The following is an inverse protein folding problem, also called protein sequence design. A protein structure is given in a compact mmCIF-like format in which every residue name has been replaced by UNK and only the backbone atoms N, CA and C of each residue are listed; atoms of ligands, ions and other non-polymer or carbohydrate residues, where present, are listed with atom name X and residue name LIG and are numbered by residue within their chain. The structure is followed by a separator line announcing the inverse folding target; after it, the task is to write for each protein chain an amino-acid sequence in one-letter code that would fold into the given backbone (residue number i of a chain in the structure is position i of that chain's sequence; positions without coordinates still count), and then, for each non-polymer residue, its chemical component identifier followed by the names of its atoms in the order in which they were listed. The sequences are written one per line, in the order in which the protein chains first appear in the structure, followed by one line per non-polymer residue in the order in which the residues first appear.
data_IF_255643388607
#
_entry.id   IF_255643388607
#
_cell.length_a   1.000
_cell.length_b   1.000
_cell.length_c   1.000
_cell.angle_alpha   90.00
_cell.angle_beta   90.00
_cell.angle_gamma   90.00
#
_symmetry.space_group_name_H-M   'P 1'
#
loop_
_entity.id
_entity.type
_entity.pdbx_description
1 polymer ?
#
# COMPACT_ATOMS: atom_id res chain seq x y z
N UNK A 1 14.76 4.26 -8.48
CA UNK A 1 14.07 4.83 -7.05
C UNK A 1 12.45 4.46 -7.00
N UNK A 2 12.06 3.54 -6.41
CA UNK A 2 10.34 3.19 -6.28
C UNK A 2 10.03 2.98 -4.78
N UNK A 3 8.54 3.09 -4.71
CA UNK A 3 7.96 2.80 -3.70
C UNK A 3 7.34 1.71 -3.64
N UNK A 4 6.82 0.80 -2.43
CA UNK A 4 6.47 -0.22 -2.36
C UNK A 4 5.32 -0.24 -1.71
N UNK A 5 3.91 0.41 -2.22
CA UNK A 5 2.75 0.47 -1.15
C UNK A 5 2.12 -0.66 -0.58
N UNK A 6 2.09 -1.16 0.79
CA UNK A 6 2.39 -2.42 1.19
C UNK A 6 0.65 -2.68 2.21
N UNK A 7 -0.14 -1.40 1.29
CA UNK A 7 -1.23 -1.23 2.35
C UNK A 7 -2.55 -1.89 1.39
N UNK A 8 -3.62 -2.85 2.00
CA UNK A 8 -4.72 -2.93 1.20
C UNK A 8 -5.20 -1.61 0.95
N UNK A 9 -5.25 -2.16 -0.82
CA UNK A 9 -5.88 -0.33 -1.32
C UNK A 9 -7.15 -1.37 -2.07
N UNK A 10 -8.53 -0.77 -2.14
CA UNK A 10 -9.53 -0.83 -3.12
C UNK A 10 -9.63 -0.10 -4.49
N UNK A 11 -9.34 -0.87 -5.41
CA UNK A 11 -9.46 0.12 -6.60
C UNK A 11 -10.87 -0.76 -7.23
N UNK A 12 -11.50 0.49 -7.36
CA UNK A 12 -13.26 -0.07 -7.99
C UNK A 12 -12.72 0.11 -10.03
N UNK A 13 -12.51 1.41 -10.11
CA UNK A 13 -11.81 1.12 -11.38
C UNK A 13 -10.81 2.11 -11.56
N UNK A 14 -10.75 2.58 -13.00
CA UNK A 14 -9.64 3.52 -13.72
C UNK A 14 -8.76 4.52 -12.71
N UNK A 15 -10.23 5.37 -12.26
CA UNK A 15 -9.60 6.70 -11.65
C UNK A 15 -9.15 6.75 -10.51
N UNK A 16 -9.77 5.00 -10.12
CA UNK A 16 -9.32 4.78 -8.54
C UNK A 16 -7.57 4.53 -8.71
N UNK A 17 -7.72 4.12 -9.90
CA UNK A 17 -6.12 3.44 -10.58
C UNK A 17 -4.90 4.47 -10.32
N UNK A 18 -5.65 5.54 -10.87
CA UNK A 18 -5.07 7.38 -11.64
C UNK A 18 -4.61 7.91 -10.10
N UNK A 19 -5.55 7.75 -8.89
CA UNK A 19 -5.80 8.47 -7.69
C UNK A 19 -4.26 7.49 -7.05
N UNK A 20 -4.19 6.55 -7.36
CA UNK A 20 -2.96 4.82 -6.78
C UNK A 20 -1.68 5.75 -7.14
N UNK A 21 -1.75 5.98 -8.32
CA UNK A 21 -0.67 6.41 -9.40
C UNK A 21 0.01 7.55 -8.84
N UNK A 22 -0.99 8.96 -8.77
CA UNK A 22 -0.89 10.13 -8.37
C UNK A 22 0.17 10.23 -6.70
N UNK A 23 -1.01 8.84 -5.97
CA UNK A 23 -0.07 9.04 -4.30
C UNK A 23 1.57 8.18 -4.67
N UNK A 24 1.72 7.21 -5.26
CA UNK A 24 2.59 7.18 -5.40
C UNK A 24 3.76 7.97 -5.69
N UNK A 25 3.68 8.78 -6.69
CA UNK A 25 4.48 9.92 -7.38
C UNK A 25 4.48 10.70 -6.27
N UNK A 26 3.16 11.44 -5.69
CA UNK A 26 3.96 12.26 -4.37
C UNK A 26 4.64 11.88 -3.16
N UNK A 27 5.04 10.51 -3.05
CA UNK A 27 5.49 9.32 -2.11
C UNK A 27 6.95 9.75 -2.51
N UNK A 28 7.33 9.06 -3.73
CA UNK A 28 9.02 8.76 -4.40
C UNK A 28 9.08 10.52 -4.33
N UNK A 29 7.99 11.70 -4.37
CA UNK A 29 9.07 12.86 -4.64
C UNK A 29 9.33 13.44 -3.24
N UNK A 30 9.20 13.03 -2.00
CA UNK A 30 8.70 13.57 -0.38
C UNK A 30 8.04 14.22 -0.83
N UNK A 31 6.96 14.48 -1.49
CA UNK A 31 5.78 15.67 -1.00
C UNK A 31 4.84 15.24 -0.21
N UNK A 32 4.73 13.86 -0.03
CA UNK A 32 3.80 13.62 1.17
C UNK A 32 4.54 12.32 1.61
N UNK A 33 3.67 11.46 3.16
CA UNK A 33 4.68 10.60 3.64
C UNK A 33 3.03 9.77 4.24
N UNK A 34 3.34 8.49 4.23
CA UNK A 34 2.15 7.74 4.96
C UNK A 34 1.24 7.97 5.63
N UNK A 35 1.30 8.91 7.32
CA UNK A 35 1.53 9.16 8.18
C UNK A 35 0.43 10.68 7.68
N UNK A 36 0.64 11.20 6.74
CA UNK A 36 0.15 12.24 6.52
C UNK A 36 -1.26 12.40 5.92
N UNK A 37 -1.22 10.88 4.81
CA UNK A 37 -2.27 10.86 3.86
C UNK A 37 -2.94 9.87 4.65
N UNK A 38 -2.62 8.62 5.40
CA UNK A 38 -3.42 7.61 6.06
C UNK A 38 -2.85 7.89 7.89
N UNK A 39 -3.48 8.99 8.80
CA UNK A 39 -3.21 9.57 9.99
C UNK A 39 -3.91 8.02 10.62
N UNK A 40 -3.03 7.50 11.60
CA UNK A 40 -3.46 6.58 12.47
C UNK A 40 -3.38 5.00 12.01
N UNK A 41 -2.75 5.02 10.34
CA UNK A 41 -2.52 3.67 9.77
C UNK A 41 -1.62 2.79 10.37
N UNK A 42 -1.98 1.55 10.74
CA UNK A 42 -0.82 0.55 11.34
C UNK A 42 -0.71 -0.48 10.77
N UNK A 43 -0.69 -0.29 9.69
CA UNK A 43 -0.70 -1.94 8.94
C UNK A 43 0.44 -1.32 7.79
N UNK A 44 1.59 -2.73 8.43
CA UNK A 44 3.38 -2.57 7.96
C UNK A 44 3.31 -3.42 6.97
N UNK A 45 4.66 -3.44 6.63
CA UNK A 45 5.22 -4.62 5.89
C UNK A 45 5.26 -5.71 6.22
N UNK A 46 5.54 -5.77 7.83
CA UNK A 46 5.61 -6.92 8.58
C UNK A 46 4.50 -7.88 8.52
N UNK A 47 2.98 -7.11 9.02
CA UNK A 47 1.44 -7.60 8.77
C UNK A 47 1.63 -8.09 7.73
N UNK A 48 1.66 -7.41 6.02
CA UNK A 48 1.52 -7.70 4.83
C UNK A 48 2.43 -9.40 4.37
N UNK A 49 3.60 -9.19 4.93
CA UNK A 49 4.25 -10.31 4.39
C UNK A 49 3.79 -11.24 6.03
N UNK A 50 3.68 -11.00 6.77
CA UNK A 50 2.63 -12.45 7.63
C UNK A 50 1.75 -12.73 7.21
N UNK A 51 0.89 -12.27 6.37
CA UNK A 51 -0.43 -12.19 5.78
C UNK A 51 0.08 -13.43 4.78
N UNK A 52 0.65 -12.84 3.85
CA UNK A 52 1.13 -13.33 2.67
C UNK A 52 1.75 -14.86 3.05
N UNK A 53 2.90 -14.86 4.12
CA UNK A 53 2.95 -16.40 4.82
C UNK A 53 1.75 -17.78 5.55
N UNK A 54 1.21 -16.65 5.52
CA UNK A 54 -0.31 -17.54 6.26
C UNK A 54 -1.44 -17.80 5.20
N UNK A 55 -1.38 -17.04 4.17
CA UNK A 55 -2.13 -17.45 2.89
C UNK A 55 -1.00 -18.43 2.17
N UNK A 56 0.07 -18.42 2.09
CA UNK A 56 1.07 -19.98 1.40
C UNK A 56 0.63 -21.03 1.78
N UNK A 57 0.17 -21.05 3.25
CA UNK A 57 0.18 -22.63 3.93
C UNK A 57 -1.79 -23.19 3.79
N UNK A 58 -2.38 -22.47 3.15
CA UNK A 58 -3.79 -22.95 2.43
C UNK A 58 -3.44 -23.87 1.70
N UNK A 59 -2.87 -24.03 0.57
CA UNK A 59 -2.86 -24.92 -0.76
C UNK A 59 -2.55 -26.13 -0.45
N UNK A 60 -2.00 -26.76 0.45
CA UNK A 60 -1.11 -28.26 0.86
C UNK A 60 -2.53 -28.82 1.44
#
# INVERSE_FOLDING_TARGET
MGVNIVAPMEVRNGKDLVAVASLAKRLIKGQSNLKSEFPGYCYTREDWLRECELHSGHLT
#
